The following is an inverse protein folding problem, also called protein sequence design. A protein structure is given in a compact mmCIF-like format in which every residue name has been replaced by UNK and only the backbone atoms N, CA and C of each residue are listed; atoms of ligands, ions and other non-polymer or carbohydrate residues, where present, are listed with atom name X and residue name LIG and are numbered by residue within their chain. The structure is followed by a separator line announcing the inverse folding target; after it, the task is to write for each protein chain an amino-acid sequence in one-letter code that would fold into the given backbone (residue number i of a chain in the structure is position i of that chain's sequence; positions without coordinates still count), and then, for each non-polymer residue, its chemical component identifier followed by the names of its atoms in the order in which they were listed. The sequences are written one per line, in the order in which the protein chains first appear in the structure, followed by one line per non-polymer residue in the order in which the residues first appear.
data_IF_771260117080
#
_entry.id   IF_771260117080
#
_cell.length_a   1.000
_cell.length_b   1.000
_cell.length_c   1.000
_cell.angle_alpha   90.00
_cell.angle_beta   90.00
_cell.angle_gamma   90.00
#
_symmetry.space_group_name_H-M   'P 1'
#
loop_
_entity.id
_entity.type
_entity.pdbx_description
1 polymer ?
#
# COMPACT_ATOMS: atom_id res chain seq x y z
N UNK A 1 15.28 -18.81 31.55
CA UNK A 1 14.63 -17.41 31.08
C UNK A 1 15.25 -17.76 29.82
N UNK A 2 13.77 -17.83 28.70
CA UNK A 2 13.98 -17.78 27.41
C UNK A 2 14.08 -16.76 26.93
N UNK A 3 15.01 -15.94 25.86
CA UNK A 3 14.38 -14.89 25.38
C UNK A 3 13.55 -15.40 23.96
N UNK A 4 12.36 -14.14 23.82
CA UNK A 4 11.37 -14.36 23.00
C UNK A 4 12.23 -13.18 21.84
N UNK A 5 12.61 -13.94 20.77
CA UNK A 5 13.33 -13.12 19.68
C UNK A 5 12.04 -12.49 19.08
N UNK A 6 12.07 -11.46 18.95
CA UNK A 6 11.35 -10.58 18.32
C UNK A 6 11.30 -10.56 16.84
N UNK A 7 10.86 -11.12 16.58
CA UNK A 7 10.64 -11.47 14.75
C UNK A 7 10.59 -10.40 13.48
N UNK A 8 10.81 -9.39 14.29
CA UNK A 8 10.73 -8.15 13.46
C UNK A 8 11.95 -7.48 13.36
N UNK A 9 12.76 -7.95 12.67
CA UNK A 9 14.24 -7.19 11.87
C UNK A 9 13.49 -7.11 10.82
N UNK A 10 13.66 -5.75 10.13
CA UNK A 10 12.87 -5.13 8.47
C UNK A 10 14.41 -5.90 8.30
N UNK A 11 13.52 -6.74 7.34
CA UNK A 11 14.60 -7.48 5.75
C UNK A 11 14.59 -6.50 5.20
N UNK A 12 16.08 -6.03 4.78
CA UNK A 12 16.17 -5.07 3.85
C UNK A 12 17.06 -5.57 2.80
N UNK A 13 17.00 -5.80 1.49
CA UNK A 13 17.75 -5.71 0.60
C UNK A 13 17.96 -4.62 -0.15
N UNK A 14 19.41 -4.37 -0.42
CA UNK A 14 20.12 -2.94 -1.12
C UNK A 14 20.95 -4.14 -2.29
N UNK A 15 20.50 -3.70 -3.37
CA UNK A 15 21.11 -4.41 -4.66
C UNK A 15 21.78 -2.83 -5.87
N UNK A 16 22.78 -3.43 -5.57
CA UNK A 16 23.59 -2.07 -6.65
C UNK A 16 24.68 -2.94 -7.48
N UNK A 17 23.63 -3.92 -8.19
CA UNK A 17 24.41 -4.29 -9.38
C UNK A 17 23.46 -4.78 -10.27
N UNK A 18 23.96 -5.14 -11.76
CA UNK A 18 22.83 -5.55 -12.66
C UNK A 18 22.67 -6.96 -12.28
N UNK A 19 20.93 -7.11 -11.89
CA UNK A 19 20.49 -8.73 -12.20
C UNK A 19 19.10 -8.44 -12.93
N UNK A 20 19.20 -10.13 -13.70
CA UNK A 20 18.23 -10.84 -14.23
C UNK A 20 17.44 -11.87 -14.15
N UNK A 21 16.30 -12.09 -13.74
CA UNK A 21 15.37 -12.70 -13.61
C UNK A 21 14.05 -12.42 -13.24
N UNK A 22 13.34 -13.48 -12.40
CA UNK A 22 12.25 -13.29 -11.82
C UNK A 22 12.66 -13.63 -9.93
N UNK A 23 12.40 -12.56 -9.20
CA UNK A 23 12.16 -12.49 -7.87
C UNK A 23 10.91 -12.06 -7.21
N UNK A 24 10.56 -13.49 -6.01
CA UNK A 24 9.00 -13.28 -5.96
C UNK A 24 9.84 -13.29 -3.71
N UNK A 25 9.10 -12.43 -3.53
CA UNK A 25 9.09 -12.46 -1.61
C UNK A 25 8.30 -13.32 -1.61
N UNK A 26 8.46 -14.17 -0.12
CA UNK A 26 6.93 -14.68 0.60
C UNK A 26 6.77 -13.84 1.78
N UNK A 27 7.53 -13.34 2.21
CA UNK A 27 7.60 -12.09 3.26
C UNK A 27 7.86 -11.11 3.02
N UNK A 28 7.08 -9.74 3.58
CA UNK A 28 7.15 -8.55 3.62
C UNK A 28 9.00 -8.02 4.01
N UNK A 29 9.32 -7.27 2.83
CA UNK A 29 10.56 -7.26 2.36
C UNK A 29 11.12 -5.82 2.36
N UNK A 30 11.75 -4.73 2.54
CA UNK A 30 11.53 -3.81 2.16
C UNK A 30 12.90 -3.92 1.27
N UNK A 31 13.24 -3.99 0.25
CA UNK A 31 13.84 -4.37 -1.07
C UNK A 31 14.26 -2.40 -1.41
N UNK A 32 15.22 -2.34 -2.01
CA UNK A 32 16.02 -1.09 -2.60
C UNK A 32 16.93 -1.74 -3.81
N UNK A 33 16.39 -1.15 -4.92
CA UNK A 33 17.94 -1.15 -5.90
C UNK A 33 18.00 0.08 -6.23
N UNK A 34 19.45 0.29 -6.09
CA UNK A 34 20.12 1.19 -6.99
C UNK A 34 20.45 0.59 -8.52
N UNK A 35 20.82 -0.73 -8.99
CA UNK A 35 21.42 -1.05 -10.24
C UNK A 35 20.31 -1.24 -11.12
N UNK A 36 20.65 -2.03 -12.08
CA UNK A 36 20.12 -2.32 -12.93
C UNK A 36 18.50 -3.73 -12.96
N UNK A 37 17.82 -3.73 -13.17
CA UNK A 37 16.98 -4.90 -13.08
C UNK A 37 16.31 -5.07 -14.30
N UNK A 38 15.92 -6.29 -14.78
CA UNK A 38 15.47 -6.83 -15.46
C UNK A 38 14.28 -8.13 -15.49
N UNK A 39 13.37 -8.28 -15.53
CA UNK A 39 12.59 -9.47 -15.59
C UNK A 39 11.25 -9.22 -14.70
N UNK A 40 11.03 -10.20 -13.62
CA UNK A 40 9.66 -10.00 -12.86
C UNK A 40 9.70 -9.87 -11.74
N UNK A 41 9.34 -8.68 -10.70
CA UNK A 41 9.26 -8.67 -9.60
C UNK A 41 8.42 -8.90 -8.63
N UNK A 42 8.09 -9.71 -7.98
CA UNK A 42 6.98 -9.52 -7.03
C UNK A 42 7.39 -9.84 -5.39
N UNK A 43 6.99 -8.47 -4.75
CA UNK A 43 6.98 -8.25 -3.24
C UNK A 43 6.00 -7.70 -2.72
N UNK A 44 5.85 -8.42 -1.47
CA UNK A 44 4.25 -7.65 -0.28
C UNK A 44 5.00 -6.95 0.59
N UNK A 45 6.31 -6.28 0.72
CA UNK A 45 6.80 -5.07 1.35
C UNK A 45 7.33 -3.72 0.52
N UNK A 46 7.96 -2.93 0.96
CA UNK A 46 7.77 -1.62 0.18
C UNK A 46 8.99 -1.75 -0.96
N UNK A 47 9.13 -1.27 -2.08
CA UNK A 47 9.87 -1.15 -3.09
C UNK A 47 10.75 0.13 -3.31
N UNK A 48 11.66 0.29 -3.16
CA UNK A 48 12.40 1.69 -3.20
C UNK A 48 13.28 1.72 -4.54
N UNK A 49 13.06 2.32 -5.74
CA UNK A 49 14.25 2.61 -7.00
C UNK A 49 15.05 3.48 -6.64
N UNK A 50 16.11 3.58 -6.64
CA UNK A 50 17.12 4.37 -6.36
C UNK A 50 17.25 5.67 -8.16
N UNK A 51 17.68 6.68 -8.05
CA UNK A 51 17.85 7.53 -8.87
C UNK A 51 18.70 7.06 -9.69
N UNK A 52 19.55 6.18 -9.61
CA UNK A 52 20.68 5.72 -10.75
C UNK A 52 20.30 4.05 -11.18
N UNK A 53 19.27 3.74 -10.77
CA UNK A 53 18.98 2.77 -10.80
C UNK A 53 17.93 2.21 -12.44
N UNK A 54 18.24 1.66 -13.38
CA UNK A 54 17.50 1.45 -14.28
C UNK A 54 16.60 -0.08 -14.58
N UNK A 55 15.51 -0.03 -14.83
CA UNK A 55 14.21 -1.38 -14.22
C UNK A 55 13.54 -1.75 -15.57
N UNK A 56 13.84 -2.54 -16.42
CA UNK A 56 13.44 -3.24 -17.25
C UNK A 56 12.72 -4.01 -16.55
N UNK A 57 11.22 -4.46 -16.24
CA UNK A 57 10.57 -5.02 -15.18
C UNK A 57 8.91 -5.31 -15.48
N UNK A 58 8.52 -6.38 -15.24
CA UNK A 58 7.34 -6.27 -14.48
C UNK A 58 7.08 -6.30 -12.91
N UNK A 59 6.81 -4.89 -12.14
CA UNK A 59 7.04 -4.65 -10.90
C UNK A 59 5.45 -5.14 -10.10
N UNK A 60 5.52 -6.05 -8.84
CA UNK A 60 4.22 -6.28 -8.08
C UNK A 60 5.06 -6.20 -6.87
N UNK A 61 4.30 -5.02 -6.20
CA UNK A 61 4.60 -4.41 -4.72
C UNK A 61 3.47 -3.99 -4.31
N UNK A 62 3.04 -3.73 -2.96
CA UNK A 62 2.84 -2.81 -1.71
C UNK A 62 2.53 -1.58 -2.07
N UNK A 63 3.41 -1.21 -1.40
CA UNK A 63 4.27 0.38 -1.04
C UNK A 63 5.45 0.30 -2.46
N UNK A 64 5.16 1.38 -3.02
CA UNK A 64 6.28 1.72 -4.73
C UNK A 64 6.98 3.47 -4.33
N UNK A 65 8.22 3.32 -3.85
CA UNK A 65 8.84 4.71 -4.34
C UNK A 65 9.78 4.12 -5.67
N UNK A 66 9.90 5.51 -5.95
CA UNK A 66 10.37 5.69 -7.45
C UNK A 66 11.19 7.01 -7.85
N UNK A 67 12.35 7.13 -7.46
CA UNK A 67 13.54 7.94 -8.15
C UNK A 67 14.25 7.72 -9.17
N UNK A 68 14.34 6.59 -10.46
CA UNK A 68 15.25 6.42 -11.00
C UNK A 68 14.33 5.85 -12.54
N UNK A 69 14.60 4.98 -13.25
CA UNK A 69 14.40 4.91 -14.47
C UNK A 69 13.26 3.64 -14.28
N UNK A 70 12.33 3.47 -14.87
CA UNK A 70 10.95 2.05 -14.74
C UNK A 70 10.54 2.31 -16.75
N UNK A 71 10.93 0.72 -16.79
CA UNK A 71 10.28 0.29 -18.27
C UNK A 71 9.78 -0.21 -18.19
N UNK A 72 7.82 -0.82 -18.00
CA UNK A 72 7.27 -2.09 -17.88
C UNK A 72 6.33 -1.85 -17.53
N UNK A 73 5.29 -2.74 -16.62
CA UNK A 73 4.04 -2.69 -15.82
C UNK A 73 4.44 -2.87 -14.35
N UNK A 74 3.91 -1.78 -13.86
CA UNK A 74 3.64 -1.38 -12.32
C UNK A 74 2.43 -1.42 -12.18
N UNK A 75 2.20 -2.67 -11.14
CA UNK A 75 1.07 -2.37 -9.91
C UNK A 75 2.11 -2.42 -8.56
N UNK A 76 0.92 -1.49 -8.05
CA UNK A 76 1.17 -0.95 -6.99
C UNK A 76 0.03 -0.97 -6.06
N UNK A 77 -0.12 -2.18 -4.65
CA UNK A 77 -1.76 -2.39 -4.36
C UNK A 77 -1.66 -1.17 -3.40
N UNK A 78 -0.69 -0.70 -2.48
CA UNK A 78 -1.48 0.21 -1.24
C UNK A 78 -1.24 1.74 -2.03
N UNK A 79 0.02 2.22 -2.65
CA UNK A 79 0.87 3.47 -3.23
C UNK A 79 1.76 3.52 -3.83
N UNK A 80 2.05 4.18 -4.66
CA UNK A 80 2.73 4.51 -5.67
C UNK A 80 3.07 5.68 -5.48
N UNK A 81 4.40 6.42 -4.98
CA UNK A 81 5.42 7.58 -4.83
C UNK A 81 6.47 7.60 -6.05
N UNK A 82 6.10 8.73 -6.92
CA UNK A 82 7.17 8.94 -8.09
C UNK A 82 8.03 10.34 -7.53
N UNK A 83 9.07 10.56 -7.77
CA UNK A 83 10.01 11.03 -7.09
C UNK A 83 10.49 12.55 -7.88
N UNK A 84 10.74 13.36 -7.39
CA UNK A 84 10.81 14.33 -9.08
C UNK A 84 12.35 13.97 -10.32
N UNK A 85 13.13 12.91 -10.06
CA UNK A 85 14.55 12.12 -10.69
C UNK A 85 13.35 11.37 -11.38
N UNK A 86 12.67 10.83 -11.41
CA UNK A 86 12.24 9.57 -11.64
C UNK A 86 11.10 9.67 -13.49
N UNK A 87 11.54 8.95 -14.02
CA UNK A 87 11.49 8.51 -15.30
C UNK A 87 10.54 7.35 -15.64
N UNK A 88 9.25 7.22 -15.72
CA UNK A 88 8.58 5.89 -16.09
C UNK A 88 7.60 5.91 -16.90
N UNK A 89 8.34 4.83 -18.15
CA UNK A 89 7.84 4.30 -19.19
C UNK A 89 7.04 3.21 -19.47
N UNK A 90 5.51 3.43 -19.66
CA UNK A 90 4.74 2.21 -19.38
C UNK A 90 3.40 1.99 -18.93
N UNK A 91 2.56 1.37 -18.55
CA UNK A 91 1.74 0.87 -17.87
C UNK A 91 1.27 1.02 -16.02
N UNK A 92 0.93 2.01 -15.35
CA UNK A 92 1.07 1.65 -13.54
C UNK A 92 -0.48 1.39 -13.69
N UNK A 93 -0.51 0.54 -12.68
CA UNK A 93 -1.88 0.58 -12.19
C UNK A 93 -1.93 0.40 -10.24
N UNK A 94 -2.28 1.80 -9.83
CA UNK A 94 -2.43 1.86 -8.21
C UNK A 94 -3.50 2.49 -7.79
N UNK A 95 -3.91 2.46 -6.35
CA UNK A 95 -4.99 3.23 -5.76
C UNK A 95 -4.23 4.47 -5.66
N UNK A 96 -3.43 4.69 -5.13
CA UNK A 96 -2.81 5.98 -4.80
C UNK A 96 -1.52 6.70 -5.47
N UNK A 97 -1.95 7.50 -6.18
CA UNK A 97 -0.21 8.06 -6.54
C UNK A 97 -0.08 9.31 -6.50
N UNK A 98 0.96 9.35 -6.14
CA UNK A 98 1.83 10.84 -5.76
C UNK A 98 2.66 11.02 -6.63
N UNK A 99 2.87 12.08 -7.32
CA UNK A 99 3.46 12.65 -8.08
C UNK A 99 4.56 13.94 -7.83
N UNK A 100 5.86 14.38 -7.50
CA UNK A 100 6.60 15.03 -7.11
C UNK A 100 6.73 16.45 -8.57
N UNK A 101 6.89 17.54 -8.48
CA UNK A 101 7.80 18.17 -9.32
C UNK A 101 8.93 17.56 -10.37
N UNK A 102 8.35 17.66 -10.88
CA UNK A 102 9.90 17.13 -12.16
C UNK A 102 9.83 15.81 -12.62
N UNK A 103 9.05 14.94 -12.38
CA UNK A 103 9.05 13.57 -12.32
C UNK A 103 8.18 13.46 -13.93
N UNK A 104 8.49 12.89 -14.93
CA UNK A 104 8.19 12.35 -16.21
C UNK A 104 7.33 10.82 -15.90
N UNK A 105 6.66 10.85 -16.36
CA UNK A 105 5.74 9.90 -16.72
C UNK A 105 4.84 9.46 -18.10
N UNK A 106 5.51 8.49 -18.78
CA UNK A 106 4.94 8.27 -20.07
C UNK A 106 4.07 6.93 -19.87
N UNK A 107 2.63 6.23 -20.35
CA UNK A 107 1.61 5.76 -20.49
C UNK A 107 0.57 5.41 -20.35
N UNK A 108 0.15 4.60 -20.06
CA UNK A 108 -1.47 4.07 -19.06
C UNK A 108 -1.20 4.38 -17.91
N UNK A 109 -1.65 5.01 -17.45
CA UNK A 109 -2.57 5.10 -15.55
C UNK A 109 -3.60 5.00 -15.27
N UNK A 110 -3.99 3.52 -14.90
CA UNK A 110 -5.49 3.48 -14.09
C UNK A 110 -5.51 3.24 -12.33
N UNK A 111 -6.00 3.98 -12.54
CA UNK A 111 -6.11 3.38 -10.75
C UNK A 111 -7.41 2.97 -10.32
N UNK A 112 -6.42 2.20 -10.08
CA UNK A 112 -7.70 1.14 -9.28
C UNK A 112 -8.35 2.14 -7.83
N UNK A 113 -10.01 2.17 -7.60
CA UNK A 113 -11.06 2.18 -6.98
C UNK A 113 -10.54 1.54 -5.28
N UNK A 114 -9.30 1.39 -4.63
CA UNK A 114 -9.36 0.81 -3.97
C UNK A 114 -9.24 2.00 -2.65
N UNK A 115 -10.69 2.16 -1.98
CA UNK A 115 -10.67 2.98 -0.79
C UNK A 115 -9.61 3.36 0.28
N UNK A 116 -8.82 4.75 0.09
CA UNK A 116 -7.38 4.30 0.75
C UNK A 116 -7.89 4.87 2.08
N UNK A 117 -7.20 3.41 2.75
CA UNK A 117 -7.51 3.23 4.24
C UNK A 117 -7.34 4.27 5.41
N UNK A 118 -6.93 5.05 5.01
CA UNK A 118 -7.08 5.94 6.31
C UNK A 118 -7.38 7.77 6.74
N UNK A 119 -8.44 7.72 7.55
CA UNK A 119 -9.22 8.70 7.87
C UNK A 119 -10.25 9.09 6.80
N UNK A 120 -10.59 7.72 5.95
CA UNK A 120 -11.85 7.90 5.49
C UNK A 120 -13.38 7.68 6.20
N UNK A 121 -14.18 8.58 5.79
CA UNK A 121 -15.64 8.46 6.49
C UNK A 121 -15.90 6.91 5.68
N UNK A 122 -16.23 6.22 6.75
CA UNK A 122 -16.82 4.90 5.93
C UNK A 122 -18.70 5.08 6.31
N UNK A 123 -19.36 4.11 4.67
CA UNK A 123 -20.50 3.92 5.31
C UNK A 123 -20.67 2.37 6.29
N UNK A 124 -22.16 2.10 6.84
CA UNK A 124 -22.11 0.92 7.32
C UNK A 124 -21.55 -0.60 6.19
N UNK A 125 -22.09 -0.46 5.47
CA UNK A 125 -21.61 -1.50 4.82
C UNK A 125 -20.02 -1.79 3.97
N UNK A 126 -19.75 -0.45 3.98
CA UNK A 126 -17.95 -0.46 3.39
C UNK A 126 -17.54 -0.50 5.01
N UNK A 127 -18.03 -0.65 6.44
CA UNK A 127 -17.55 -0.66 7.31
C UNK A 127 -17.66 -2.34 7.89
N UNK A 128 -19.02 -2.63 7.56
CA UNK A 128 -19.21 -4.11 7.59
C UNK A 128 -17.78 -4.81 6.90
N UNK A 129 -17.35 -4.57 5.82
CA UNK A 129 -16.51 -5.50 4.93
C UNK A 129 -15.01 -5.35 5.66
N UNK A 130 -15.24 -4.10 6.06
CA UNK A 130 -13.85 -3.95 6.88
C UNK A 130 -13.32 -4.82 7.87
N UNK A 131 -14.59 -4.51 9.20
CA UNK A 131 -14.13 -5.50 10.11
C UNK A 131 -14.91 -6.64 9.93
N UNK A 132 -15.34 -7.10 8.83
CA UNK A 132 -15.35 -9.02 8.63
C UNK A 132 -16.78 -9.34 9.12
N UNK A 133 -17.73 -8.43 8.92
CA UNK A 133 -18.98 -8.63 10.28
C UNK A 133 -20.10 -8.16 9.06
N UNK A 134 -21.24 -8.92 9.93
CA UNK A 134 -22.42 -8.46 9.10
C UNK A 134 -22.76 -6.60 9.59
N UNK A 135 -23.36 -6.45 8.03
CA UNK A 135 -23.99 -4.99 8.43
C UNK A 135 -24.94 -4.36 9.41
N UNK A 136 -25.61 -5.27 9.57
CA UNK A 136 -26.94 -5.63 10.84
C UNK A 136 -26.13 -5.29 11.95
N UNK A 137 -25.25 -5.63 12.23
CA UNK A 137 -24.22 -5.65 13.53
C UNK A 137 -23.53 -4.38 13.45
N UNK A 138 -22.99 -3.43 12.53
CA UNK A 138 -23.05 -2.07 12.13
C UNK A 138 -24.06 -0.92 12.75
N UNK A 139 -24.94 -1.42 12.77
CA UNK A 139 -26.48 -0.69 12.30
C UNK A 139 -26.78 -0.43 13.97
N UNK A 140 -26.81 -2.16 14.70
CA UNK A 140 -26.18 -1.79 15.79
C UNK A 140 -26.05 -1.15 17.00
N UNK A 141 -24.71 -1.04 16.45
CA UNK A 141 -23.91 -0.76 17.34
C UNK A 141 -23.49 0.78 17.24
N UNK A 142 -23.83 1.43 16.38
CA UNK A 142 -24.18 2.68 15.77
C UNK A 142 -24.88 3.11 16.68
N UNK A 143 -26.57 2.73 16.63
CA UNK A 143 -28.11 3.03 17.14
C UNK A 143 -27.57 3.40 18.62
N UNK A 144 -26.52 1.87 19.06
CA UNK A 144 -26.27 1.63 20.70
C UNK A 144 -25.55 2.61 21.32
N UNK A 145 -24.86 3.38 20.19
CA UNK A 145 -23.16 4.15 20.58
C UNK A 145 -22.18 3.20 20.75
N UNK A 146 -22.13 2.01 20.87
CA UNK A 146 -21.38 0.90 21.34
C UNK A 146 -19.55 1.23 20.49
N UNK A 147 -20.08 1.88 19.18
CA UNK A 147 -18.92 1.81 17.80
C UNK A 147 -19.40 3.62 17.49
N UNK A 148 -17.91 4.24 18.10
CA UNK A 148 -17.79 5.63 17.05
C UNK A 148 -18.24 5.87 15.60
N UNK A 149 -19.56 6.10 15.67
CA UNK A 149 -20.40 7.26 15.07
C UNK A 149 -20.76 8.19 14.68
N UNK A 150 -21.02 9.01 13.38
CA UNK A 150 -21.74 10.46 13.47
C UNK A 150 -22.76 10.13 12.47
N UNK A 151 -24.06 11.14 12.40
CA UNK A 151 -24.97 10.85 11.09
C UNK A 151 -24.66 12.02 10.22
N UNK A 152 -24.56 12.20 9.02
CA UNK A 152 -24.61 12.61 7.79
C UNK A 152 -25.52 12.14 7.31
N UNK A 153 -26.77 13.48 7.57
CA UNK A 153 -28.10 13.62 7.29
C UNK A 153 -28.86 12.18 7.96
N UNK A 154 -29.54 11.50 6.70
CA UNK A 154 -29.97 9.88 7.41
C UNK A 154 -28.78 9.01 7.07
N UNK A 155 -28.09 8.94 7.03
CA UNK A 155 -27.03 8.07 7.31
C UNK A 155 -25.79 8.07 8.18
N UNK A 156 -25.95 6.77 8.83
CA UNK A 156 -24.52 6.82 9.67
C UNK A 156 -23.45 6.56 9.23
N UNK A 157 -22.38 7.34 9.61
CA UNK A 157 -20.81 7.58 9.17
C UNK A 157 -19.98 6.94 10.43
N UNK A 158 -18.98 6.49 9.57
CA UNK A 158 -17.78 5.90 10.57
C UNK A 158 -16.27 6.41 9.88
N UNK A 159 -15.89 7.06 10.85
CA UNK A 159 -14.94 7.60 11.27
C UNK A 159 -13.96 6.37 11.44
N UNK A 160 -12.95 5.81 10.55
CA UNK A 160 -12.39 4.64 10.63
C UNK A 160 -11.45 4.77 11.43
N UNK A 161 -10.52 5.95 11.56
CA UNK A 161 -9.66 6.05 12.65
C UNK A 161 -10.03 6.10 14.08
N UNK A 162 -11.28 6.44 14.28
CA UNK A 162 -11.95 5.85 15.94
C UNK A 162 -12.53 4.86 15.92
N UNK A 163 -12.73 4.09 15.10
CA UNK A 163 -13.05 2.96 14.86
C UNK A 163 -12.01 1.82 15.05
N UNK A 164 -10.77 2.19 14.33
CA UNK A 164 -9.50 1.22 14.40
C UNK A 164 -9.01 1.29 16.04
N UNK A 165 -8.97 2.24 16.87
CA UNK A 165 -9.01 3.08 17.92
C UNK A 165 -9.84 1.95 18.68
N UNK A 166 -10.99 1.94 18.52
CA UNK A 166 -12.14 1.18 19.31
C UNK A 166 -11.61 -0.43 19.11
N UNK A 167 -11.53 -1.21 18.04
CA UNK A 167 -11.28 -2.48 17.75
C UNK A 167 -9.81 -2.81 18.71
N UNK A 168 -9.36 -1.85 18.58
CA UNK A 168 -7.75 -1.98 19.63
C UNK A 168 -8.37 -2.07 21.01
N UNK A 169 -9.36 -1.07 21.69
CA UNK A 169 -9.63 -1.23 23.53
C UNK A 169 -10.44 -2.70 23.59
N UNK A 170 -11.22 -2.89 22.42
CA UNK A 170 -12.15 -4.16 22.67
C UNK A 170 -10.83 -5.59 23.07
N UNK A 171 -10.02 -5.86 21.57
CA UNK A 171 -9.78 -6.80 21.79
C UNK A 171 -8.50 -7.23 23.05
N UNK A 172 -8.06 -5.94 23.61
CA UNK A 172 -7.47 -5.60 25.39
C UNK A 172 -8.01 -5.86 26.41
N UNK A 173 -9.23 -6.13 26.65
CA UNK A 173 -10.18 -6.72 27.41
C UNK A 173 -10.37 -8.18 27.15
#
# INVERSE_FOLDING_TARGET
MMARRDKNEPKILDVDASMQGSLTFKDPVNLRINGDFEGKLDTKGSLTIGENASVRADINSEDMTVAGKITGKIFAKNQLRILASAHIVGDITTPVLSVEPGAVMQGKCQMLNQPSQKGRILAADELAEYLEVEVSNILKWADSGKIPAFKEGSEWRFDRLRVDEWVAKEKSK
#
